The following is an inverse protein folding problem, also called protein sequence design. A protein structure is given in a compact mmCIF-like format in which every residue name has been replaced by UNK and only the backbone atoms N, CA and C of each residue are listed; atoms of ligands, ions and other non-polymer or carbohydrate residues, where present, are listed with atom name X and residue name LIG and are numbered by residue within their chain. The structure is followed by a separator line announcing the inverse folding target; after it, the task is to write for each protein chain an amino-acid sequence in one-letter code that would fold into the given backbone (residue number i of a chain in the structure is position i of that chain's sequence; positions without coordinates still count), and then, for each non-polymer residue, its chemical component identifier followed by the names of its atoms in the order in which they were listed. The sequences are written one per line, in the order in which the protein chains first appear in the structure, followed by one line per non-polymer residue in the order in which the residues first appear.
data_IF_302875991657
#
_entry.id   IF_302875991657
#
_cell.length_a   1.000
_cell.length_b   1.000
_cell.length_c   1.000
_cell.angle_alpha   90.00
_cell.angle_beta   90.00
_cell.angle_gamma   90.00
#
_symmetry.space_group_name_H-M   'P 1'
#
loop_
_entity.id
_entity.type
_entity.pdbx_description
1 polymer ?
#
# COMPACT_ATOMS: atom_id res chain seq x y z
N UNK A 1 9.87 -24.35 -29.72
CA UNK A 1 10.33 -24.27 -28.68
C UNK A 1 11.15 -22.59 -28.52
N UNK A 2 9.92 -22.02 -27.69
CA UNK A 2 10.10 -20.17 -27.25
C UNK A 2 10.40 -20.66 -25.64
N UNK A 3 11.45 -20.94 -25.43
CA UNK A 3 12.02 -20.05 -23.87
C UNK A 3 12.10 -18.65 -23.74
N UNK A 4 10.93 -18.34 -22.94
CA UNK A 4 10.91 -17.35 -22.43
C UNK A 4 11.49 -17.16 -21.34
N UNK A 5 12.87 -16.53 -20.71
CA UNK A 5 13.29 -16.62 -19.56
C UNK A 5 12.19 -15.96 -18.62
N UNK A 6 11.30 -16.37 -17.94
CA UNK A 6 10.89 -15.70 -16.73
C UNK A 6 11.81 -16.11 -15.72
N UNK A 7 12.34 -14.35 -15.75
CA UNK A 7 13.58 -13.81 -14.62
C UNK A 7 12.61 -14.37 -13.33
N UNK A 8 13.39 -15.61 -12.58
CA UNK A 8 12.72 -15.52 -11.37
C UNK A 8 13.16 -14.79 -10.63
N UNK A 9 12.50 -13.59 -9.88
CA UNK A 9 12.83 -12.12 -9.34
C UNK A 9 13.88 -12.77 -7.95
N UNK A 10 14.66 -11.60 -7.99
CA UNK A 10 15.54 -11.49 -7.05
C UNK A 10 15.64 -10.46 -5.82
N UNK A 11 14.09 -10.61 -5.86
CA UNK A 11 13.59 -9.58 -4.03
C UNK A 11 14.22 -7.97 -4.71
N UNK A 12 13.44 -7.23 -3.94
CA UNK A 12 14.37 -5.61 -3.98
C UNK A 12 15.20 -5.63 -2.76
N UNK A 13 16.22 -4.40 -2.68
CA UNK A 13 16.81 -4.13 -1.72
C UNK A 13 16.54 -2.82 -1.41
N UNK A 14 16.83 -2.23 -0.16
CA UNK A 14 17.25 -0.67 0.24
C UNK A 14 18.09 0.04 -0.63
N UNK A 15 17.43 0.77 -1.21
CA UNK A 15 18.69 1.78 -2.31
C UNK A 15 19.56 2.44 -1.31
N UNK A 16 20.71 2.11 -2.65
CA UNK A 16 22.00 1.91 -1.66
C UNK A 16 22.03 3.33 -1.08
N UNK A 17 22.13 4.49 -1.42
CA UNK A 17 21.89 5.53 -1.09
C UNK A 17 21.08 6.59 -0.53
N UNK A 18 19.76 5.43 -0.06
CA UNK A 18 18.89 5.98 1.15
C UNK A 18 19.21 6.40 2.56
N UNK A 19 20.17 5.91 3.04
CA UNK A 19 20.45 6.49 4.44
C UNK A 19 21.44 7.36 4.78
N UNK A 20 21.91 8.22 3.42
CA UNK A 20 22.60 9.24 3.56
C UNK A 20 21.47 9.91 2.66
N UNK A 21 20.50 10.05 1.96
CA UNK A 21 19.89 10.93 1.92
C UNK A 21 18.36 11.33 2.73
N UNK A 22 18.21 9.97 3.49
CA UNK A 22 17.00 9.94 4.05
C UNK A 22 17.05 9.18 5.11
N UNK A 23 17.81 9.30 6.39
CA UNK A 23 17.97 8.60 7.19
C UNK A 23 16.83 8.32 8.13
N UNK A 24 16.19 7.41 8.38
CA UNK A 24 15.43 6.60 9.06
C UNK A 24 15.92 5.26 9.85
N UNK A 25 15.36 5.07 10.88
CA UNK A 25 16.71 3.98 11.33
C UNK A 25 15.65 2.76 11.48
N UNK A 26 14.13 2.82 11.56
CA UNK A 26 13.80 1.29 11.18
C UNK A 26 13.58 0.95 9.76
N UNK A 27 14.34 1.84 8.36
CA UNK A 27 14.36 1.36 6.98
C UNK A 27 15.28 0.08 6.68
N UNK A 28 16.16 -0.68 7.40
CA UNK A 28 16.57 -1.56 7.23
C UNK A 28 15.57 -3.05 7.48
N UNK A 29 14.79 -2.41 8.62
CA UNK A 29 14.36 -3.76 9.00
C UNK A 29 12.95 -3.98 8.26
N UNK A 30 12.43 -2.59 8.17
CA UNK A 30 10.75 -2.43 7.44
C UNK A 30 10.94 -3.38 5.72
N UNK A 31 12.18 -2.80 5.15
CA UNK A 31 12.82 -3.55 3.97
C UNK A 31 13.35 -4.87 3.79
N UNK A 32 13.12 -5.20 5.10
CA UNK A 32 13.94 -6.67 5.16
C UNK A 32 12.73 -7.92 5.46
N UNK A 33 11.56 -7.21 6.49
CA UNK A 33 10.37 -7.57 5.82
C UNK A 33 9.67 -7.52 4.78
N UNK A 34 9.54 -6.31 4.40
CA UNK A 34 9.00 -6.40 2.85
C UNK A 34 9.56 -7.30 1.74
N UNK A 35 10.70 -7.37 1.89
CA UNK A 35 11.02 -8.51 0.72
C UNK A 35 11.26 -9.59 1.08
N UNK A 36 11.42 -10.68 2.98
CA UNK A 36 10.54 -11.88 2.84
C UNK A 36 9.13 -11.82 2.01
N UNK A 37 7.96 -10.92 2.26
CA UNK A 37 6.79 -11.16 1.85
C UNK A 37 6.91 -11.07 0.97
N UNK A 38 7.63 -10.20 0.05
CA UNK A 38 7.93 -10.53 -1.57
C UNK A 38 8.58 -11.67 -2.26
N UNK A 39 9.76 -12.26 -0.96
CA UNK A 39 9.97 -13.68 -1.82
C UNK A 39 8.68 -14.49 -1.11
N UNK A 40 7.97 -14.46 -0.45
CA UNK A 40 6.64 -15.79 -0.37
C UNK A 40 6.00 -15.49 -1.12
N UNK A 41 5.51 -14.09 -1.45
CA UNK A 41 4.29 -14.23 -2.74
C UNK A 41 4.71 -14.24 -3.97
N UNK A 42 6.06 -13.84 -4.69
CA UNK A 42 6.80 -14.65 -5.82
C UNK A 42 6.45 -16.31 -6.11
N UNK A 43 6.94 -16.89 -4.45
CA UNK A 43 6.84 -18.58 -4.36
C UNK A 43 5.59 -18.86 -4.78
N UNK A 44 4.46 -18.27 -3.87
CA UNK A 44 3.01 -18.60 -3.98
C UNK A 44 2.26 -18.26 -5.59
N UNK A 45 3.08 -17.58 -6.50
CA UNK A 45 2.90 -17.25 -7.74
C UNK A 45 2.30 -15.69 -7.93
N UNK A 46 2.19 -15.58 -7.21
CA UNK A 46 1.70 -13.39 -7.43
C UNK A 46 3.08 -12.67 -7.85
N UNK A 47 2.56 -11.90 -8.69
CA UNK A 47 4.02 -11.54 -9.58
C UNK A 47 3.88 -9.76 -8.33
N UNK A 48 5.34 -9.82 -8.00
CA UNK A 48 5.37 -8.58 -7.33
C UNK A 48 6.39 -7.68 -8.77
N UNK A 49 6.11 -6.30 -8.30
CA UNK A 49 7.15 -5.44 -8.85
C UNK A 49 8.46 -5.17 -8.68
N UNK A 50 9.30 -4.62 -9.25
CA UNK A 50 10.83 -4.40 -9.08
C UNK A 50 11.47 -3.86 -7.96
N UNK A 51 10.57 -3.01 -7.18
CA UNK A 51 10.62 -2.31 -6.35
C UNK A 51 9.21 -1.80 -5.32
N UNK A 52 9.34 -1.80 -3.85
CA UNK A 52 7.85 -1.29 -3.57
C UNK A 52 7.34 -0.52 -4.20
N UNK A 53 6.27 -0.28 -4.49
CA UNK A 53 5.36 0.55 -5.06
C UNK A 53 5.12 1.93 -4.18
N UNK A 54 4.60 1.72 -3.18
CA UNK A 54 4.82 2.80 -1.66
C UNK A 54 5.65 2.70 -0.47
N UNK A 55 5.30 3.89 0.29
CA UNK A 55 6.37 3.98 1.56
C UNK A 55 5.58 4.88 2.22
N UNK A 56 4.42 4.37 3.36
CA UNK A 56 4.41 5.41 4.28
C UNK A 56 5.27 6.05 5.30
N UNK A 57 5.89 7.19 5.23
CA UNK A 57 7.06 8.12 6.30
C UNK A 57 6.15 8.88 7.42
N UNK A 58 6.22 8.67 8.69
CA UNK A 58 5.39 9.03 9.59
C UNK A 58 6.80 10.55 10.23
N UNK A 59 6.72 11.69 10.48
CA UNK A 59 7.21 12.48 10.52
C UNK A 59 6.82 14.22 11.07
N UNK A 60 7.34 14.42 12.21
CA UNK A 60 6.93 15.72 13.01
C UNK A 60 8.19 16.66 13.13
N UNK A 61 9.11 18.00 11.81
CA UNK A 61 8.00 18.29 10.96
C UNK A 61 8.55 17.83 9.60
N UNK A 62 7.06 17.84 8.66
CA UNK A 62 6.88 17.31 7.75
C UNK A 62 8.49 17.24 6.52
N UNK A 63 9.19 18.51 6.41
CA UNK A 63 10.59 19.06 6.20
C UNK A 63 11.55 17.84 6.32
N UNK A 64 11.59 16.94 7.16
CA UNK A 64 12.72 16.28 7.79
C UNK A 64 12.49 14.65 6.29
N UNK A 65 11.48 14.66 5.95
CA UNK A 65 11.12 14.04 4.58
C UNK A 65 10.56 14.77 3.12
N UNK A 66 9.68 15.82 3.33
CA UNK A 66 9.68 16.25 2.27
C UNK A 66 11.05 16.76 1.41
N UNK A 67 12.03 17.22 2.05
CA UNK A 67 13.05 18.12 1.53
C UNK A 67 13.57 17.05 1.05
N UNK A 68 14.47 16.39 1.80
CA UNK A 68 15.44 15.08 1.06
C UNK A 68 14.81 14.26 -0.12
N UNK A 69 13.29 13.91 -0.14
CA UNK A 69 12.66 13.67 -0.97
C UNK A 69 12.63 14.27 -2.99
N UNK A 70 12.98 15.42 -2.58
CA UNK A 70 13.34 16.61 -3.53
C UNK A 70 14.35 16.56 -4.19
N UNK A 71 15.55 16.08 -3.43
CA UNK A 71 16.71 15.78 -3.88
C UNK A 71 16.70 14.61 -4.45
N UNK A 72 16.16 13.57 -4.57
CA UNK A 72 16.06 12.55 -5.41
C UNK A 72 15.32 12.71 -6.60
N UNK A 73 14.35 13.80 -6.58
CA UNK A 73 13.68 14.08 -7.66
C UNK A 73 12.16 13.88 -7.58
N UNK A 74 11.58 13.23 -6.44
CA UNK A 74 10.17 13.33 -6.18
C UNK A 74 9.53 14.72 -6.28
N UNK A 75 8.14 14.33 -7.39
CA UNK A 75 7.02 15.60 -7.16
C UNK A 75 6.06 15.20 -5.98
N UNK A 76 6.54 16.33 -5.07
CA UNK A 76 5.45 16.64 -3.87
C UNK A 76 4.18 17.33 -4.14
N UNK A 77 2.81 16.68 -3.80
CA UNK A 77 1.62 17.07 -3.89
C UNK A 77 1.12 17.04 -5.33
N UNK A 78 1.76 16.10 -5.87
CA UNK A 78 1.58 15.48 -7.18
C UNK A 78 -0.01 15.01 -7.33
N UNK A 79 -0.33 14.70 -6.39
CA UNK A 79 -1.84 14.27 -5.98
C UNK A 79 -2.23 15.16 -5.04
N UNK A 80 -3.21 16.77 -5.41
CA UNK A 80 -3.63 17.32 -4.94
C UNK A 80 -4.99 17.66 -3.82
N UNK A 81 -4.99 16.20 -3.50
CA UNK A 81 -5.62 15.97 -2.76
C UNK A 81 -5.78 15.84 -1.37
N UNK A 82 -6.32 16.45 -0.20
CA UNK A 82 -6.03 16.21 1.32
C UNK A 82 -6.65 14.98 1.32
N UNK A 83 -5.63 13.83 2.42
CA UNK A 83 -6.28 12.74 2.78
C UNK A 83 -5.90 13.19 3.58
N UNK A 84 -6.90 13.49 4.91
CA UNK A 84 -7.31 12.78 6.75
C UNK A 84 -6.86 11.60 6.41
N UNK A 85 -5.93 10.99 7.53
CA UNK A 85 -5.43 9.31 7.88
C UNK A 85 -5.66 9.24 9.69
N UNK A 86 -7.24 9.28 9.57
CA UNK A 86 -7.57 8.91 11.35
C UNK A 86 -6.75 7.59 11.66
N UNK A 87 -5.70 7.48 12.56
CA UNK A 87 -4.93 6.53 12.92
C UNK A 87 -4.51 6.28 14.53
N UNK A 88 -5.19 5.29 15.10
CA UNK A 88 -5.68 4.86 16.49
C UNK A 88 -5.76 6.75 17.22
N UNK A 89 -6.85 6.93 16.53
CA UNK A 89 -8.28 7.89 17.37
C UNK A 89 -7.19 9.23 16.91
N UNK A 90 -6.34 9.39 15.96
CA UNK A 90 -5.83 11.24 16.13
C UNK A 90 -5.23 11.02 14.42
N UNK A 91 -5.31 12.06 14.64
CA UNK A 91 -5.70 12.76 13.06
C UNK A 91 -4.57 13.29 12.60
N UNK A 92 -4.14 12.28 11.00
CA UNK A 92 -2.55 12.69 10.41
C UNK A 92 -2.91 13.41 9.27
N UNK A 93 -2.74 14.17 8.39
CA UNK A 93 -2.11 14.14 6.93
C UNK A 93 -2.03 13.45 6.17
N UNK A 94 -1.55 12.93 4.81
CA UNK A 94 -0.73 12.76 3.84
C UNK A 94 -0.31 13.64 2.91
N UNK A 95 0.88 13.86 2.58
CA UNK A 95 1.34 14.58 1.48
C UNK A 95 1.79 13.66 0.39
N UNK A 96 1.15 13.89 -0.39
CA UNK A 96 1.92 12.43 -1.75
C UNK A 96 3.09 12.96 -1.98
N UNK A 97 3.94 12.19 -3.04
CA UNK A 97 4.68 12.09 -3.28
C UNK A 97 4.86 11.30 -4.77
N UNK A 98 5.26 11.55 -5.65
CA UNK A 98 5.75 10.32 -6.49
C UNK A 98 6.94 10.61 -7.06
N UNK A 99 7.99 9.55 -8.16
CA UNK A 99 8.64 9.36 -8.76
C UNK A 99 8.63 9.33 -10.00
N UNK A 100 9.00 9.43 -10.88
CA UNK A 100 9.09 9.08 -12.16
C UNK A 100 9.21 7.76 -12.64
N UNK A 101 8.47 6.92 -13.11
CA UNK A 101 9.31 5.30 -13.41
C UNK A 101 10.69 5.35 -14.77
N UNK A 102 10.64 6.92 -15.09
CA UNK A 102 11.77 6.66 -16.17
C UNK A 102 13.13 7.66 -15.19
N UNK A 103 12.83 7.43 -14.42
CA UNK A 103 13.78 8.40 -13.51
C UNK A 103 15.49 7.59 -13.29
N UNK A 104 16.41 8.03 -12.27
CA UNK A 104 17.74 7.12 -12.33
C UNK A 104 17.38 7.02 -10.95
N UNK A 105 16.73 7.28 -9.91
CA UNK A 105 16.79 7.04 -8.97
C UNK A 105 15.29 5.69 -8.48
N UNK A 106 14.40 6.26 -9.40
CA UNK A 106 13.38 4.58 -9.61
C UNK A 106 14.25 3.52 -10.03
N UNK A 107 15.25 3.41 -10.85
CA UNK A 107 16.04 2.41 -11.34
C UNK A 107 16.54 1.76 -10.90
N UNK A 108 17.27 2.71 -9.29
CA UNK A 108 17.80 2.43 -8.39
C UNK A 108 16.93 1.49 -7.28
N UNK A 109 15.89 1.61 -7.33
CA UNK A 109 15.00 0.98 -6.12
C UNK A 109 14.29 1.55 -5.49
N UNK A 110 14.28 3.39 -5.51
CA UNK A 110 13.23 4.16 -4.85
C UNK A 110 12.13 3.81 -5.13
N UNK A 111 11.48 3.72 -4.11
CA UNK A 111 10.08 3.40 -4.13
C UNK A 111 9.22 4.85 -5.31
N UNK A 112 7.51 3.93 -6.24
CA UNK A 112 7.18 5.45 -6.55
C UNK A 112 6.48 5.93 -6.09
N UNK A 113 5.75 5.79 -4.76
CA UNK A 113 5.17 6.60 -4.15
C UNK A 113 5.51 6.85 -2.63
N UNK A 114 5.20 8.16 -2.03
CA UNK A 114 5.64 7.98 -0.81
C UNK A 114 3.95 9.03 -0.03
N UNK A 115 3.50 8.50 1.44
CA UNK A 115 3.03 9.49 1.86
C UNK A 115 4.26 9.90 2.99
N UNK A 116 4.12 10.83 2.66
CA UNK A 116 4.94 11.65 4.00
C UNK A 116 3.43 12.27 5.20
N UNK A 117 3.61 11.29 6.28
CA UNK A 117 2.40 11.63 6.78
C UNK A 117 2.94 12.14 8.56
N UNK A 118 1.83 13.37 8.65
CA UNK A 118 2.38 14.16 9.62
C UNK A 118 1.38 14.47 10.76
N UNK A 119 1.05 15.15 11.93
CA UNK A 119 0.15 14.70 12.89
C UNK A 119 -0.41 16.08 12.62
N UNK A 120 -1.89 16.21 12.89
CA UNK A 120 -2.21 17.51 12.79
C UNK A 120 -2.66 18.54 13.90
N UNK A 121 -2.38 17.77 15.48
CA UNK A 121 -2.53 18.21 16.18
C UNK A 121 -1.35 17.86 17.38
N UNK A 122 -0.89 18.44 18.81
CA UNK A 122 -0.41 18.04 19.96
C UNK A 122 -0.32 16.34 20.07
N UNK A 123 -1.88 16.11 20.44
CA UNK A 123 -2.03 14.58 20.34
C UNK A 123 -1.74 13.48 19.55
N UNK A 124 -1.99 13.91 18.32
CA UNK A 124 -1.14 13.05 16.82
C UNK A 124 0.18 13.05 17.15
N UNK A 125 0.67 14.04 17.71
CA UNK A 125 2.55 14.56 17.74
C UNK A 125 2.86 13.50 18.55
N UNK A 126 2.53 13.62 19.97
CA UNK A 126 2.52 12.41 20.99
C UNK A 126 2.40 11.59 20.85
N UNK A 127 1.24 11.20 20.62
CA UNK A 127 0.91 9.33 19.95
C UNK A 127 1.80 8.78 18.68
N UNK A 128 2.34 9.78 18.00
CA UNK A 128 3.23 9.03 17.04
C UNK A 128 4.68 8.74 17.45
N UNK A 129 5.23 10.29 18.35
CA UNK A 129 6.68 9.51 19.13
C UNK A 129 6.81 8.80 20.52
N UNK A 130 5.60 8.51 20.68
CA UNK A 130 5.57 7.41 21.51
C UNK A 130 5.96 5.88 21.64
N UNK A 131 5.92 5.44 19.59
CA UNK A 131 6.13 4.58 19.38
C UNK A 131 7.67 3.96 19.77
N UNK A 132 8.36 5.11 20.05
CA UNK A 132 9.87 5.10 19.92
C UNK A 132 10.52 4.43 18.47
N UNK A 133 10.25 4.79 16.98
CA UNK A 133 10.68 4.61 16.17
C UNK A 133 11.71 5.85 15.93
N UNK A 134 11.42 6.25 16.54
CA UNK A 134 12.21 7.76 16.35
C UNK A 134 11.41 8.39 15.17
N UNK A 135 12.14 9.49 14.27
CA UNK A 135 10.89 10.64 13.53
C UNK A 135 12.17 11.23 12.32
N UNK A 136 12.21 10.53 11.43
CA UNK A 136 11.57 10.01 10.92
C UNK A 136 11.27 8.94 10.98
N UNK A 137 10.22 8.13 11.05
CA UNK A 137 9.90 6.62 10.57
C UNK A 137 9.08 6.04 9.56
N UNK A 138 9.37 4.75 8.87
CA UNK A 138 8.33 3.93 8.34
C UNK A 138 7.56 3.09 8.83
N UNK A 139 6.40 3.63 8.75
CA UNK A 139 5.07 2.85 9.20
C UNK A 139 5.14 1.70 8.07
N UNK A 140 4.35 1.67 7.07
CA UNK A 140 4.45 0.97 5.97
C UNK A 140 5.24 0.73 4.89
N UNK A 141 5.49 0.01 4.20
CA UNK A 141 5.86 -0.39 3.02
C UNK A 141 4.54 -1.20 2.06
N UNK A 142 4.02 -0.70 0.71
CA UNK A 142 4.00 -1.33 0.16
C UNK A 142 4.07 -2.02 -1.04
N UNK A 143 4.10 -3.40 -0.98
CA UNK A 143 4.53 -4.13 -2.82
C UNK A 143 3.24 -3.97 -3.55
N UNK A 144 3.95 -3.70 -4.66
CA UNK A 144 3.28 -3.61 -6.26
C UNK A 144 3.16 -4.98 -6.67
N UNK A 145 1.67 -5.16 -7.20
CA UNK A 145 1.10 -6.36 -7.52
C UNK A 145 0.67 -5.81 -9.24
N UNK A 146 1.95 -7.19 -9.86
CA UNK A 146 1.78 -6.75 -11.58
C UNK A 146 0.19 -6.62 -11.82
N UNK A 147 -0.46 -5.53 -12.45
CA UNK A 147 -2.01 -5.83 -13.03
C UNK A 147 -1.73 -6.63 -14.15
N UNK A 148 -3.06 -7.79 -14.58
CA UNK A 148 -3.36 -8.69 -15.30
C UNK A 148 -2.96 -7.71 -16.92
N UNK A 149 -2.78 -8.00 -17.94
CA UNK A 149 -2.83 -7.05 -19.22
C UNK A 149 -4.27 -7.04 -19.39
N UNK A 150 -4.56 -6.06 -20.35
CA UNK A 150 -6.14 -5.38 -20.12
C UNK A 150 -6.76 -6.28 -21.89
N UNK A 151 -5.99 -7.03 -22.78
CA UNK A 151 -6.50 -8.00 -23.43
C UNK A 151 -7.90 -7.31 -24.18
N UNK A 152 -7.76 -6.46 -24.56
CA UNK A 152 -8.87 -5.70 -25.35
C UNK A 152 -10.08 -5.76 -24.33
N UNK A 153 -10.41 -6.00 -22.76
CA UNK A 153 -11.48 -5.93 -22.87
C UNK A 153 -12.09 -4.29 -22.00
N UNK A 154 -13.61 -4.02 -22.04
CA UNK A 154 -14.39 -3.64 -21.72
C UNK A 154 -13.46 -2.55 -20.40
N UNK A 155 -13.64 -1.78 -19.68
CA UNK A 155 -13.64 -1.11 -18.14
C UNK A 155 -13.90 -1.95 -17.46
N UNK A 156 -15.36 -2.44 -17.40
CA UNK A 156 -16.59 -3.03 -16.18
C UNK A 156 -15.55 -4.76 -16.64
N UNK A 157 -15.53 -5.42 -17.31
CA UNK A 157 -14.70 -6.39 -17.59
C UNK A 157 -13.42 -7.14 -16.99
N UNK A 158 -12.55 -5.70 -17.71
CA UNK A 158 -11.61 -5.33 -16.62
C UNK A 158 -11.25 -5.40 -15.15
N UNK A 159 -12.62 -4.48 -15.02
CA UNK A 159 -12.64 -4.36 -13.22
C UNK A 159 -12.79 -6.01 -12.58
N UNK A 160 -13.65 -6.44 -12.81
CA UNK A 160 -13.92 -7.65 -12.31
C UNK A 160 -13.06 -8.96 -12.82
N UNK A 161 -12.25 -8.84 -13.60
CA UNK A 161 -10.77 -9.63 -13.57
C UNK A 161 -9.82 -9.22 -12.14
N UNK A 162 -9.81 -8.09 -12.30
CA UNK A 162 -8.52 -7.42 -11.47
C UNK A 162 -8.97 -7.73 -9.93
N UNK A 163 -10.41 -7.27 -10.04
CA UNK A 163 -11.26 -7.35 -8.67
C UNK A 163 -10.63 -9.20 -8.29
N UNK A 164 -10.94 -10.17 -9.21
CA UNK A 164 -10.52 -11.62 -8.94
C UNK A 164 -9.56 -12.05 -8.71
N UNK A 165 -8.44 -11.39 -9.81
CA UNK A 165 -6.82 -11.47 -9.45
C UNK A 165 -6.52 -11.32 -7.86
N UNK A 166 -6.77 -9.67 -7.54
CA UNK A 166 -6.23 -9.39 -6.22
C UNK A 166 -7.47 -9.92 -5.05
N UNK A 167 -8.58 -10.84 -5.25
CA UNK A 167 -9.36 -11.93 -4.17
C UNK A 167 -8.23 -12.61 -4.62
N UNK A 168 -8.02 -13.46 -5.45
CA UNK A 168 -6.83 -14.82 -5.17
C UNK A 168 -5.61 -14.73 -4.57
N UNK A 169 -5.11 -13.36 -5.34
CA UNK A 169 -3.70 -13.07 -4.78
C UNK A 169 -3.97 -13.43 -2.52
N UNK A 170 -5.11 -12.22 -2.61
CA UNK A 170 -4.83 -12.41 -1.30
C UNK A 170 -5.02 -13.85 -0.75
N UNK A 171 -5.76 -14.50 -0.58
CA UNK A 171 -5.91 -15.82 -0.62
C UNK A 171 -4.43 -16.49 -0.44
N UNK A 172 -3.88 -16.65 -1.73
CA UNK A 172 -2.72 -17.25 -1.97
C UNK A 172 -1.47 -16.81 -1.04
N UNK A 173 -1.67 -15.20 -0.76
CA UNK A 173 -0.45 -14.99 0.60
C UNK A 173 -1.00 -14.99 1.75
N UNK A 174 -2.18 -15.01 2.02
CA UNK A 174 -2.70 -15.38 3.86
C UNK A 174 -2.05 -16.95 4.20
N UNK A 175 -2.07 -17.87 2.97
CA UNK A 175 -1.42 -19.57 3.27
C UNK A 175 0.01 -19.21 3.01
N UNK A 176 0.44 -18.23 2.74
CA UNK A 176 2.07 -18.65 2.55
C UNK A 176 2.80 -17.73 3.89
N UNK A 177 1.75 -16.62 4.07
CA UNK A 177 2.39 -15.64 5.29
C UNK A 177 2.04 -16.00 6.59
N UNK A 178 0.91 -17.06 6.88
CA UNK A 178 0.27 -17.49 7.75
C UNK A 178 -0.49 -16.81 8.62
N UNK A 179 -0.81 -15.69 7.98
CA UNK A 179 -2.01 -14.65 8.65
C UNK A 179 -2.83 -14.44 8.37
N UNK A 180 -4.16 -13.70 8.54
CA UNK A 180 -5.28 -13.21 7.84
C UNK A 180 -5.28 -11.67 7.31
N UNK A 181 -5.26 -12.15 6.07
CA UNK A 181 -4.38 -10.39 5.65
C UNK A 181 -6.33 -9.46 5.76
N UNK A 182 -5.81 -8.12 6.20
CA UNK A 182 -6.97 -7.14 6.22
C UNK A 182 -7.84 -7.50 4.86
N UNK A 183 -8.88 -6.02 5.10
CA UNK A 183 -10.17 -5.80 4.15
C UNK A 183 -9.82 -5.79 2.54
N UNK A 184 -9.84 -6.30 1.47
CA UNK A 184 -9.57 -5.97 0.52
C UNK A 184 -10.62 -4.79 -0.33
N UNK A 185 -9.94 -3.63 -0.34
CA UNK A 185 -10.46 -2.58 -0.50
C UNK A 185 -9.54 -2.41 -2.03
N UNK A 186 -11.33 -2.27 -3.42
CA UNK A 186 -10.98 -2.24 -4.66
C UNK A 186 -11.61 -0.56 -4.35
N UNK A 187 -11.01 0.30 -5.38
CA UNK A 187 -10.85 1.21 -5.83
C UNK A 187 -11.39 1.45 -7.05
N UNK A 188 -12.33 1.78 -7.92
CA UNK A 188 -12.77 1.30 -9.13
C UNK A 188 -12.77 2.66 -9.34
N UNK A 189 -12.93 2.31 -11.58
CA UNK A 189 -13.49 3.82 -11.68
C UNK A 189 -15.01 4.19 -11.61
N UNK A 190 -15.35 5.14 -11.74
CA UNK A 190 -16.78 5.63 -11.32
C UNK A 190 -17.58 5.17 -12.37
N UNK A 191 -17.37 4.83 -13.52
CA UNK A 191 -17.94 4.03 -15.09
C UNK A 191 -18.12 2.27 -14.73
N UNK A 192 -17.08 1.88 -13.83
CA UNK A 192 -17.37 0.46 -13.34
C UNK A 192 -18.63 0.28 -12.42
N UNK A 193 -18.33 0.99 -11.22
CA UNK A 193 -19.42 0.90 -10.28
C UNK A 193 -20.51 1.73 -10.20
N UNK A 194 -20.66 2.47 -11.36
CA UNK A 194 -22.06 3.08 -12.15
C UNK A 194 -22.42 1.85 -13.56
N UNK A 195 -21.89 0.68 -13.55
CA UNK A 195 -22.27 -0.18 -14.44
C UNK A 195 -23.77 -0.95 -14.03
N UNK A 196 -24.59 -0.93 -14.98
CA UNK A 196 -26.32 -1.54 -14.64
C UNK A 196 -25.99 -3.02 -14.40
N UNK A 197 -24.73 -3.47 -14.76
CA UNK A 197 -24.48 -4.97 -14.17
C UNK A 197 -23.50 -4.96 -13.17
N UNK A 198 -23.27 -3.54 -12.28
CA UNK A 198 -22.23 -3.59 -10.79
C UNK A 198 -23.01 -4.49 -10.11
N UNK A 199 -23.87 -4.35 -9.46
CA UNK A 199 -25.11 -4.86 -8.34
C UNK A 199 -25.10 -6.20 -8.60
N UNK A 200 -25.26 -6.91 -9.96
CA UNK A 200 -25.41 -8.53 -9.84
C UNK A 200 -24.03 -9.48 -10.13
N UNK A 201 -23.40 -8.09 -10.57
CA UNK A 201 -21.85 -9.19 -11.10
C UNK A 201 -20.60 -9.10 -9.76
N UNK A 202 -20.79 -7.91 -9.15
CA UNK A 202 -19.14 -7.70 -8.55
C UNK A 202 -19.59 -8.71 -7.30
N UNK A 203 -20.53 -9.37 -6.48
CA UNK A 203 -20.30 -10.20 -5.63
C UNK A 203 -19.72 -11.41 -6.26
N UNK A 204 -19.77 -12.11 -7.84
CA UNK A 204 -19.26 -12.80 -8.09
C UNK A 204 -17.18 -12.61 -8.00
N UNK A 205 -17.24 -10.98 -8.12
CA UNK A 205 -15.25 -11.18 -8.32
C UNK A 205 -14.64 -10.99 -6.78
N UNK A 206 -15.85 -11.40 -5.82
CA UNK A 206 -15.22 -11.72 -4.59
C UNK A 206 -15.59 -12.59 -3.45
N UNK A 207 -16.04 -13.43 -4.32
CA UNK A 207 -16.96 -14.93 -4.47
C UNK A 207 -15.54 -15.66 -3.24
N UNK A 208 -16.05 -15.97 -1.87
CA UNK A 208 -15.45 -16.84 -1.10
C UNK A 208 -15.31 -15.69 0.29
N UNK A 209 -15.45 -14.38 -0.18
CA UNK A 209 -15.09 -13.35 0.92
C UNK A 209 -16.61 -12.71 1.94
N UNK A 210 -16.55 -12.75 3.20
CA UNK A 210 -17.46 -12.25 3.46
C UNK A 210 -18.05 -10.87 3.46
N UNK A 211 -18.77 -10.16 3.97
CA UNK A 211 -19.24 -8.70 3.75
C UNK A 211 -18.34 -7.95 4.24
N UNK A 212 -17.41 -8.56 5.26
CA UNK A 212 -16.51 -7.15 6.12
C UNK A 212 -14.91 -7.94 5.61
N UNK A 213 -15.00 -8.51 4.71
CA UNK A 213 -13.26 -8.80 4.35
C UNK A 213 -13.13 -7.79 2.78
N UNK A 214 -14.33 -7.16 2.37
CA UNK A 214 -14.08 -6.68 1.11
C UNK A 214 -15.15 -4.98 0.99
N UNK A 215 -14.58 -3.86 0.27
CA UNK A 215 -14.81 -2.58 0.58
C UNK A 215 -15.03 -2.54 -1.41
N UNK A 216 -16.11 -2.17 -1.75
CA UNK A 216 -15.89 -1.21 -3.42
C UNK A 216 -16.07 0.26 -3.28
N UNK A 217 -14.95 0.70 -3.63
CA UNK A 217 -14.93 2.80 -3.59
C UNK A 217 -14.95 3.33 -4.90
N UNK A 218 -15.44 4.53 -5.03
CA UNK A 218 -15.10 5.37 -6.15
C UNK A 218 -13.98 6.16 -6.62
N UNK A 219 -13.20 5.15 -7.21
CA UNK A 219 -11.59 5.90 -7.45
C UNK A 219 -11.94 7.32 -7.97
N UNK A 220 -11.06 8.31 -7.51
CA UNK A 220 -11.60 10.22 -7.90
C UNK A 220 -10.56 10.05 -9.24
N UNK A 221 -9.42 9.18 -9.16
CA UNK A 221 -8.46 9.64 -9.95
C UNK A 221 -8.35 8.65 -11.49
N UNK A 222 -9.48 8.08 -11.78
CA UNK A 222 -9.55 7.65 -12.66
C UNK A 222 -8.78 6.41 -12.13
N UNK A 223 -8.76 4.60 -13.18
CA UNK A 223 -7.98 3.59 -13.23
C UNK A 223 -8.71 2.74 -11.79
N UNK A 224 -7.38 2.15 -11.32
CA UNK A 224 -7.80 0.85 -10.48
C UNK A 224 -6.83 1.14 -9.34
N UNK A 225 -7.13 0.98 -8.07
CA UNK A 225 -6.34 0.69 -6.62
C UNK A 225 -7.08 -0.15 -5.79
N UNK A 226 -6.14 -1.18 -6.17
CA UNK A 226 -6.67 -2.34 -5.27
C UNK A 226 -5.88 -2.92 -4.31
N UNK A 227 -6.02 -3.21 -2.95
CA UNK A 227 -5.16 -3.09 -1.47
C UNK A 227 -5.90 -3.74 -0.47
N UNK A 228 -4.47 -4.82 0.40
CA UNK A 228 -5.44 -5.08 1.58
C UNK A 228 -4.02 -5.08 2.38
N UNK A 229 -3.74 -5.48 3.39
CA UNK A 229 -2.51 -5.17 4.60
C UNK A 229 -2.49 -7.21 4.79
N UNK A 230 -0.82 -7.54 4.87
CA UNK A 230 -1.04 -8.63 4.96
C UNK A 230 -0.45 -9.25 6.22
N UNK A 231 0.40 -7.99 7.09
CA UNK A 231 0.76 -8.54 8.39
C UNK A 231 -0.10 -7.64 9.51
N UNK A 232 -0.41 -8.58 10.43
CA UNK A 232 -1.11 -7.40 11.57
C UNK A 232 0.21 -6.58 12.19
N UNK A 233 -0.33 -5.71 12.48
CA UNK A 233 0.31 -4.27 13.18
C UNK A 233 0.45 -3.38 11.47
N UNK A 234 -0.27 -3.54 10.51
CA UNK A 234 0.15 -3.06 9.32
C UNK A 234 1.37 -2.77 8.54
N UNK A 235 2.08 -3.52 9.06
CA UNK A 235 3.89 -3.16 8.41
C UNK A 235 4.30 -2.93 6.95
N UNK A 236 3.19 -4.69 6.36
CA UNK A 236 3.12 -4.76 4.82
C UNK A 236 1.75 -4.79 4.41
N UNK A 237 1.62 -3.66 3.26
CA UNK A 237 0.47 -3.22 2.31
C UNK A 237 1.09 -4.08 0.94
N UNK A 238 0.13 -4.82 0.04
CA UNK A 238 -0.06 -5.08 -0.95
C UNK A 238 -1.01 -4.15 -1.95
N UNK A 239 -0.75 -3.91 -2.93
CA UNK A 239 -1.80 -2.73 -3.98
C UNK A 239 -1.18 -2.94 -5.16
N UNK A 240 -2.52 -3.11 -6.10
CA UNK A 240 -2.11 -3.30 -7.58
C UNK A 240 -2.73 -2.00 -7.98
N UNK A 241 -2.30 -1.19 -8.61
CA UNK A 241 -2.34 0.34 -9.69
C UNK A 241 -2.26 -0.06 -10.76
N UNK A 242 -3.27 0.68 -11.70
CA UNK A 242 -3.24 0.58 -13.11
C UNK A 242 -4.10 1.85 -13.90
N UNK A 243 -3.57 2.83 -14.25
CA UNK A 243 -3.91 3.33 -14.84
C UNK A 243 -4.45 4.85 -14.33
N UNK A 244 -4.19 4.86 -12.70
CA UNK A 244 -4.70 5.52 -11.82
C UNK A 244 -3.60 7.22 -12.09
N UNK A 245 -4.20 8.49 -11.20
CA UNK A 245 -3.32 9.72 -11.00
C UNK A 245 -3.32 9.96 -9.73
N UNK A 246 -4.00 8.36 -8.78
CA UNK A 246 -4.41 8.68 -7.25
C UNK A 246 -3.44 7.79 -6.43
N UNK A 247 -2.15 8.35 -5.38
CA UNK A 247 -1.46 7.64 -4.54
C UNK A 247 -2.39 6.94 -3.67
N UNK A 248 -3.46 7.54 -2.99
CA UNK A 248 -4.23 6.87 -1.55
C UNK A 248 -5.34 7.07 -1.90
N UNK A 249 -6.26 5.58 -1.66
CA UNK A 249 -7.53 5.95 -1.50
C UNK A 249 -8.74 6.63 -0.41
N UNK A 250 -9.37 7.65 -1.17
CA UNK A 250 -9.93 8.86 -0.23
C UNK A 250 -11.08 8.32 0.93
N UNK A 251 -11.40 6.88 0.42
CA UNK A 251 -12.64 6.61 1.12
C UNK A 251 -12.09 5.97 2.56
N UNK A 252 -11.18 5.47 2.53
CA UNK A 252 -10.48 5.02 3.63
C UNK A 252 -10.32 5.20 5.32
N UNK A 253 -11.18 6.28 5.26
CA UNK A 253 -11.12 6.74 6.71
C UNK A 253 -11.47 5.78 7.60
N UNK A 254 -12.25 4.86 7.43
CA UNK A 254 -12.71 3.89 8.06
C UNK A 254 -11.83 2.98 8.43
N UNK A 255 -10.92 2.94 7.21
CA UNK A 255 -10.01 1.83 6.87
C UNK A 255 -8.72 2.01 7.77
N UNK A 256 -8.31 3.13 8.11
CA UNK A 256 -7.31 3.80 8.70
C UNK A 256 -6.98 3.65 9.63
N UNK A 257 -8.06 3.27 10.32
CA UNK A 257 -8.68 2.92 12.24
C UNK A 257 -8.21 1.34 12.16
N UNK A 258 -8.99 0.39 11.38
CA UNK A 258 -8.93 -1.14 11.49
C UNK A 258 -8.33 -2.06 10.88
N UNK A 259 -7.63 -1.63 9.74
CA UNK A 259 -6.45 -2.33 9.33
C UNK A 259 -5.05 -1.40 9.06
N UNK A 260 -4.63 -0.29 9.12
CA UNK A 260 -3.97 0.33 9.42
C UNK A 260 -3.80 -0.55 11.15
N UNK A 261 -2.95 -0.92 11.24
CA UNK A 261 -3.41 -1.93 12.55
C UNK A 261 -2.20 -0.87 13.34
N UNK A 262 -2.51 0.16 14.07
CA UNK A 262 -1.61 0.85 15.18
C UNK A 262 0.00 1.70 14.51
N UNK A 263 -0.11 3.11 14.96
CA UNK A 263 1.31 3.03 15.09
C UNK A 263 2.44 2.42 15.92
N UNK A 264 1.58 1.35 16.91
CA UNK A 264 2.23 0.53 17.58
C UNK A 264 1.95 -0.95 17.00
N UNK A 265 3.46 -1.47 16.89
CA UNK A 265 3.83 -1.97 15.94
C UNK A 265 4.40 -3.79 16.66
N UNK A 266 4.09 -3.85 17.68
CA UNK A 266 4.69 -5.06 18.97
C UNK A 266 4.71 -5.98 18.11
N UNK A 267 6.10 -7.04 18.52
CA UNK A 267 6.03 -8.40 17.82
C UNK A 267 5.24 -9.53 18.77
N UNK A 268 3.70 -9.55 18.95
CA UNK A 268 3.45 -10.26 19.79
C UNK A 268 2.72 -10.30 20.80
N UNK A 269 1.66 -11.33 21.37
CA UNK A 269 1.00 -11.02 22.43
C UNK A 269 -0.56 -10.95 22.46
N UNK A 270 -1.39 -11.53 21.90
CA UNK A 270 -3.30 -12.13 21.73
C UNK A 270 -3.25 -11.89 23.18
N UNK A 271 -4.03 -10.48 23.66
CA UNK A 271 -4.74 -9.70 24.32
C UNK A 271 -5.93 -9.72 24.21
N UNK A 272 -6.58 -10.47 24.28
CA UNK A 272 -8.56 -10.24 24.28
C UNK A 272 -8.46 -8.74 24.59
N UNK A 273 -9.38 -8.05 23.81
CA UNK A 273 -10.25 -7.05 24.34
C UNK A 273 -10.78 -7.00 25.46
N UNK A 274 -10.36 -5.96 26.51
CA UNK A 274 -10.95 -5.69 27.54
C UNK A 274 -12.38 -5.02 26.93
N UNK A 275 -13.24 -5.06 26.90
CA UNK A 275 -14.51 -4.88 26.89
C UNK A 275 -14.70 -3.69 27.67
N UNK A 276 -14.38 -1.93 27.37
CA UNK A 276 -15.17 -1.12 27.80
C UNK A 276 -15.56 -0.67 27.01
#
# INVERSE_FOLDING_TARGET
MMSGSTSIFSGFELPHDFGEVLPIENAAERFGEAMEVARQSAEAGVAIEAAPDHAAIFTDPPQLVAGPLKSVGYDLGWDTRCYPSPVDGCDYINVSARLDPKSPAYQQGWFRYVAVVHPVDEAASEQMLSQGYGNPFLHHLTLGVVPPERDGDDEFSYGGRVVRFMADARRRMADVIGDEPGTLIAALPSEVVGDARFAEESPRWVEGLSGSEFQFQVMQGGGYLVQYFVLTGGRIEVAMRSGTCQTFNPLSVDKISRDEISTVQDDGGGNADPLM
#
